data_IF_538915960976
#
_entry.id   IF_538915960976
#
_cell.length_a   1.000
_cell.length_b   1.000
_cell.length_c   1.000
_cell.angle_alpha   90.00
_cell.angle_beta   90.00
_cell.angle_gamma   90.00
#
_symmetry.space_group_name_H-M   'P 1'
#
loop_
_entity.id
_entity.type
_entity.pdbx_description
1 polymer ?
#
# COMPACT_ATOMS: atom_id res chain seq x y z
N UNK A 1 64.39 -15.81 72.76
CA UNK A 1 64.10 -14.40 72.70
C UNK A 1 64.18 -14.26 70.90
N UNK A 2 63.12 -14.26 69.73
CA UNK A 2 63.07 -13.75 68.43
C UNK A 2 61.61 -13.51 68.84
N UNK A 3 61.13 -12.21 68.08
CA UNK A 3 60.05 -11.44 67.55
C UNK A 3 59.65 -11.99 66.13
N UNK A 4 58.04 -12.40 66.05
CA UNK A 4 58.05 -12.33 64.73
C UNK A 4 57.50 -11.00 63.81
N UNK A 5 58.28 -10.78 62.58
CA UNK A 5 57.88 -9.59 61.52
C UNK A 5 56.63 -9.98 61.14
N UNK A 6 56.06 -9.20 61.53
CA UNK A 6 53.92 -8.92 60.56
C UNK A 6 54.80 -8.34 58.86
N UNK A 7 54.50 -9.18 58.24
CA UNK A 7 54.13 -8.30 57.00
C UNK A 7 52.86 -7.81 56.69
N UNK A 8 52.66 -6.46 56.20
CA UNK A 8 51.31 -6.44 55.57
C UNK A 8 50.98 -6.39 54.32
N UNK A 9 50.26 -7.30 53.70
CA UNK A 9 49.85 -7.58 52.64
C UNK A 9 48.65 -6.76 52.22
N UNK A 10 48.90 -5.44 51.18
CA UNK A 10 48.48 -4.59 50.90
C UNK A 10 47.29 -5.41 49.64
N UNK A 11 46.33 -5.42 49.16
CA UNK A 11 45.19 -6.00 48.80
C UNK A 11 45.04 -4.60 47.79
N UNK A 12 45.32 -4.81 46.50
CA UNK A 12 44.91 -3.73 45.37
C UNK A 12 43.96 -4.55 44.77
N UNK A 13 42.46 -3.98 45.41
CA UNK A 13 41.87 -3.73 43.81
C UNK A 13 41.62 -3.41 42.96
N UNK A 14 41.93 -3.94 41.93
CA UNK A 14 41.64 -3.27 40.83
C UNK A 14 40.06 -3.51 40.31
N UNK A 15 39.67 -2.22 40.37
CA UNK A 15 38.21 -1.66 39.42
C UNK A 15 38.57 -1.75 37.74
N UNK A 16 37.98 -2.88 37.51
CA UNK A 16 38.08 -2.90 36.15
C UNK A 16 36.67 -2.15 35.62
N UNK A 17 36.92 -1.16 34.99
CA UNK A 17 35.58 -0.50 34.90
C UNK A 17 35.70 -0.98 33.02
N UNK A 18 34.75 -1.78 32.80
CA UNK A 18 34.23 -2.57 31.57
C UNK A 18 33.55 -0.76 30.79
N UNK A 19 33.87 -0.63 30.10
CA UNK A 19 33.37 0.76 29.04
C UNK A 19 32.82 -0.09 28.57
N UNK A 20 31.37 -0.70 28.39
CA UNK A 20 30.50 -0.46 26.95
C UNK A 20 30.53 0.06 26.30
N UNK A 21 30.96 -0.47 24.83
CA UNK A 21 31.04 0.37 23.29
C UNK A 21 29.98 0.16 22.80
N UNK A 22 28.50 0.97 23.23
CA UNK A 22 27.63 0.97 22.48
C UNK A 22 27.58 1.80 20.97
N UNK A 23 28.27 0.48 20.60
CA UNK A 23 28.43 0.34 18.66
C UNK A 23 26.72 1.01 18.09
N UNK A 24 26.72 2.28 17.66
CA UNK A 24 25.24 2.63 17.05
C UNK A 24 24.65 1.89 16.36
N UNK A 25 23.57 1.22 16.13
CA UNK A 25 22.72 -0.13 15.15
C UNK A 25 22.64 1.02 14.34
N UNK A 26 23.11 1.85 13.09
CA UNK A 26 23.03 2.21 12.07
C UNK A 26 21.54 1.63 11.45
N UNK A 27 20.38 2.62 12.10
CA UNK A 27 18.60 2.29 11.40
C UNK A 27 19.02 2.16 10.09
N UNK A 28 19.01 1.17 9.79
CA UNK A 28 19.39 0.60 7.94
C UNK A 28 18.05 1.45 7.33
N UNK A 29 18.69 2.21 6.47
CA UNK A 29 17.74 3.25 5.47
C UNK A 29 16.66 2.12 4.87
N UNK A 30 15.02 2.96 4.73
CA UNK A 30 14.27 2.27 4.25
C UNK A 30 14.77 1.73 2.83
N UNK A 31 14.38 1.05 2.53
CA UNK A 31 14.48 0.20 0.70
C UNK A 31 13.41 0.48 0.16
N UNK A 32 13.05 0.91 -0.43
CA UNK A 32 11.99 1.08 -1.29
C UNK A 32 12.04 0.18 -2.81
N UNK A 33 11.34 -0.44 -3.25
CA UNK A 33 11.52 -1.21 -4.30
C UNK A 33 10.09 -1.54 -5.51
N UNK A 34 10.56 -1.10 -6.37
CA UNK A 34 8.95 -1.22 -7.25
C UNK A 34 8.93 -2.24 -8.48
N UNK A 35 7.96 -2.61 -8.39
CA UNK A 35 8.02 -3.48 -10.37
C UNK A 35 6.46 -2.60 -10.79
N UNK A 36 7.18 -2.10 -12.23
CA UNK A 36 6.35 -1.23 -12.92
C UNK A 36 5.54 -1.88 -14.32
N UNK A 37 4.21 -2.62 -14.42
CA UNK A 37 3.90 -3.65 -15.70
C UNK A 37 3.24 -2.66 -16.49
N UNK A 38 3.36 -2.76 -17.60
CA UNK A 38 2.67 -2.27 -18.84
C UNK A 38 2.45 -3.26 -19.88
N UNK A 39 1.21 -3.35 -19.52
CA UNK A 39 0.91 -4.48 -21.04
C UNK A 39 -0.14 -3.78 -22.53
N UNK A 40 0.49 -3.65 -23.45
CA UNK A 40 -0.14 -2.54 -24.68
C UNK A 40 -0.48 -3.59 -25.88
N UNK A 41 0.72 -4.41 -25.64
CA UNK A 41 0.63 -5.19 -27.39
C UNK A 41 -0.05 -6.12 -27.21
N UNK A 42 -1.85 -6.43 -26.54
CA UNK A 42 -2.43 -7.69 -26.81
C UNK A 42 -2.41 -7.99 -27.85
N UNK A 43 -2.56 -9.52 -28.16
CA UNK A 43 -2.44 -10.49 -29.02
C UNK A 43 -4.17 -10.73 -29.65
N UNK A 44 -4.82 -11.01 -29.14
CA UNK A 44 -6.38 -11.49 -29.50
C UNK A 44 -7.01 -10.62 -28.92
N UNK A 45 -6.98 -9.37 -28.03
CA UNK A 45 -8.18 -8.24 -27.48
C UNK A 45 -7.38 -6.64 -28.49
N UNK A 46 -7.82 -5.76 -28.29
CA UNK A 46 -7.52 -4.31 -29.00
C UNK A 46 -6.24 -3.87 -28.04
N UNK A 47 -4.95 -3.34 -28.37
CA UNK A 47 -4.04 -2.85 -27.84
C UNK A 47 -4.66 -1.47 -26.87
N UNK A 48 -3.51 -1.40 -25.98
CA UNK A 48 -3.91 -0.46 -25.23
C UNK A 48 -2.18 0.70 -25.00
N UNK A 49 -2.55 1.58 -26.19
CA UNK A 49 -1.17 2.15 -26.24
C UNK A 49 -0.83 2.93 -24.90
N UNK A 50 -1.54 3.47 -24.14
CA UNK A 50 -1.37 4.41 -22.82
C UNK A 50 -1.00 3.83 -21.79
N UNK A 51 -1.06 2.44 -22.02
CA UNK A 51 -0.61 1.68 -21.10
C UNK A 51 0.69 1.11 -20.44
N UNK A 52 1.67 1.52 -21.96
CA UNK A 52 3.67 1.23 -22.31
C UNK A 52 3.35 2.88 -21.56
N UNK A 53 2.95 4.27 -21.81
CA UNK A 53 3.39 5.21 -21.46
C UNK A 53 3.13 5.33 -19.78
N UNK A 54 1.73 4.71 -19.47
CA UNK A 54 1.89 4.75 -17.94
C UNK A 54 2.50 4.42 -17.12
N UNK A 55 3.32 3.06 -17.47
CA UNK A 55 4.83 2.33 -17.16
C UNK A 55 5.62 3.19 -17.14
N UNK A 56 5.91 3.56 -18.44
CA UNK A 56 6.96 4.89 -18.48
C UNK A 56 7.23 5.75 -17.72
N UNK A 57 6.31 6.41 -17.48
CA UNK A 57 5.75 7.91 -16.68
C UNK A 57 5.85 7.22 -15.00
N UNK A 58 5.33 6.11 -14.51
CA UNK A 58 5.61 5.64 -13.27
C UNK A 58 7.00 5.04 -13.05
N UNK A 59 7.65 4.44 -13.80
CA UNK A 59 9.20 4.19 -13.66
C UNK A 59 9.93 5.12 -13.22
N UNK A 60 10.02 6.68 -14.15
CA UNK A 60 10.52 7.77 -14.04
C UNK A 60 10.28 8.34 -12.64
N UNK A 61 8.83 8.47 -12.15
CA UNK A 61 8.19 8.87 -11.17
C UNK A 61 8.66 8.14 -9.60
N UNK A 62 9.22 6.96 -9.89
CA UNK A 62 9.09 5.94 -8.61
C UNK A 62 10.79 6.07 -8.64
N UNK A 63 11.52 6.37 -9.59
CA UNK A 63 12.85 6.33 -9.69
C UNK A 63 13.33 7.61 -8.71
N UNK A 64 12.48 8.66 -9.38
CA UNK A 64 12.75 9.90 -8.55
C UNK A 64 12.17 9.90 -6.59
N UNK A 65 11.48 8.96 -6.90
CA UNK A 65 11.00 9.12 -4.91
C UNK A 65 11.91 8.59 -4.81
N UNK A 66 12.63 7.81 -5.06
CA UNK A 66 13.85 6.85 -4.37
C UNK A 66 13.41 5.70 -4.72
N UNK A 67 12.88 4.40 -5.37
CA UNK A 67 12.12 3.73 -5.95
C UNK A 67 13.77 2.87 -6.26
N UNK A 68 14.27 1.52 -6.07
CA UNK A 68 15.00 0.89 -7.36
C UNK A 68 13.95 -0.03 -7.76
N UNK A 69 13.60 0.28 -9.28
CA UNK A 69 12.24 0.07 -10.10
C UNK A 69 13.08 -1.31 -11.25
N UNK A 70 12.11 -2.25 -11.54
CA UNK A 70 11.93 -3.25 -11.97
C UNK A 70 10.99 -3.02 -13.15
N UNK A 71 11.15 -2.22 -14.20
CA UNK A 71 10.17 -2.33 -15.03
C UNK A 71 9.86 -3.79 -16.36
N UNK A 72 8.56 -4.09 -16.51
CA UNK A 72 8.49 -4.83 -17.53
C UNK A 72 7.50 -4.40 -18.52
N UNK A 73 7.19 -5.18 -19.76
CA UNK A 73 6.18 -5.26 -20.46
C UNK A 73 6.26 -5.64 -21.34
N UNK A 74 4.44 -6.25 -22.01
CA UNK A 74 4.18 -6.73 -22.65
C UNK A 74 4.44 -7.99 -22.60
N UNK A 75 4.14 -8.71 -21.14
CA UNK A 75 4.33 -10.17 -20.27
C UNK A 75 3.43 -10.95 -21.02
N UNK A 76 3.98 -12.30 -21.18
CA UNK A 76 2.63 -12.95 -21.28
C UNK A 76 2.90 -13.90 -20.14
N UNK A 77 2.07 -14.95 -19.94
CA UNK A 77 1.34 -15.31 -18.48
C UNK A 77 2.73 -15.79 -17.96
N UNK A 78 3.41 -16.78 -18.41
CA UNK A 78 4.50 -17.33 -17.43
C UNK A 78 5.45 -16.24 -17.16
N UNK A 79 6.04 -15.38 -17.98
CA UNK A 79 7.07 -13.62 -18.04
C UNK A 79 6.39 -13.27 -16.89
N UNK A 80 4.79 -12.40 -16.81
CA UNK A 80 4.26 -12.13 -15.64
C UNK A 80 4.73 -12.70 -14.34
N UNK A 81 4.18 -14.39 -14.25
CA UNK A 81 4.31 -14.82 -13.08
C UNK A 81 5.92 -15.08 -12.44
N UNK A 82 6.88 -15.19 -13.56
CA UNK A 82 8.20 -14.57 -13.46
C UNK A 82 8.65 -13.50 -13.02
N UNK A 83 8.18 -12.33 -13.21
CA UNK A 83 8.73 -10.79 -13.22
C UNK A 83 8.19 -10.96 -11.64
N UNK A 84 6.76 -11.24 -10.96
CA UNK A 84 6.49 -11.23 -9.93
C UNK A 84 6.97 -12.25 -8.91
N UNK A 85 7.75 -13.44 -9.45
CA UNK A 85 8.60 -14.25 -7.83
C UNK A 85 9.63 -13.52 -7.98
N UNK A 86 10.70 -12.98 -8.77
CA UNK A 86 11.47 -12.32 -8.85
C UNK A 86 11.80 -11.38 -8.18
N UNK A 87 10.47 -10.12 -8.15
CA UNK A 87 10.65 -9.08 -7.84
C UNK A 87 10.32 -9.89 -5.92
N UNK A 88 9.01 -10.53 -5.83
CA UNK A 88 9.30 -11.37 -4.03
C UNK A 88 10.45 -11.50 -3.70
N UNK A 89 11.45 -12.34 -4.83
CA UNK A 89 12.72 -12.87 -3.76
C UNK A 89 13.21 -10.98 -3.38
N UNK A 90 13.20 -10.19 -4.34
CA UNK A 90 14.25 -9.27 -4.30
C UNK A 90 13.89 -8.42 -2.95
N UNK A 91 12.18 -7.95 -2.77
CA UNK A 91 12.13 -7.62 -1.60
C UNK A 91 12.20 -8.66 -0.23
N UNK A 92 12.05 -9.72 -0.24
CA UNK A 92 12.07 -10.85 0.91
C UNK A 92 13.94 -10.33 1.14
N UNK A 93 14.54 -10.45 0.27
CA UNK A 93 16.38 -9.95 0.49
C UNK A 93 16.29 -8.97 1.29
N UNK A 94 15.82 -7.90 0.59
CA UNK A 94 15.87 -6.24 1.51
C UNK A 94 15.28 -6.31 2.87
N UNK A 95 14.42 -6.78 3.20
CA UNK A 95 14.30 -7.32 4.88
C UNK A 95 13.07 -6.56 4.96
N UNK A 96 12.54 -6.32 6.18
CA UNK A 96 11.57 -5.89 7.10
C UNK A 96 11.02 -4.39 6.92
N UNK A 97 12.12 -3.21 6.79
CA UNK A 97 11.65 -2.18 6.79
C UNK A 97 11.82 -1.83 5.05
N UNK A 98 11.21 -2.74 4.20
CA UNK A 98 10.93 -2.30 2.61
C UNK A 98 9.67 -1.75 2.60
N UNK A 99 9.44 -0.86 1.95
CA UNK A 99 8.56 -0.48 0.92
C UNK A 99 8.71 -1.25 -0.39
N UNK A 100 7.54 -1.46 -1.15
CA UNK A 100 7.18 -2.80 -1.58
C UNK A 100 6.41 -2.04 -2.77
N UNK A 101 6.09 -1.88 -4.08
CA UNK A 101 5.50 -1.50 -4.56
C UNK A 101 5.42 -1.87 -6.40
N UNK A 102 3.89 -2.13 -6.68
CA UNK A 102 3.68 -2.48 -7.65
C UNK A 102 2.80 -1.56 -8.70
N UNK A 103 2.67 -1.41 -9.85
CA UNK A 103 2.22 -0.72 -10.65
C UNK A 103 1.68 -1.65 -11.71
N UNK A 104 0.82 -1.61 -11.92
CA UNK A 104 0.08 -2.29 -12.98
C UNK A 104 -0.73 -1.63 -13.91
N UNK A 105 -0.74 -1.49 -15.40
CA UNK A 105 -1.27 -1.04 -16.49
C UNK A 105 -1.96 -1.86 -17.59
N UNK A 106 -2.97 -2.01 -17.81
CA UNK A 106 -3.50 -2.84 -18.81
C UNK A 106 -4.96 -3.24 -18.31
N UNK A 107 -4.85 -4.55 -18.91
CA UNK A 107 -6.34 -5.04 -19.08
C UNK A 107 -6.48 -5.91 -17.59
N UNK A 108 -7.78 -5.68 -17.16
CA UNK A 108 -8.16 -6.44 -15.89
C UNK A 108 -9.50 -6.93 -16.45
N UNK A 109 -10.00 -8.05 -15.65
CA UNK A 109 -11.19 -9.13 -16.10
C UNK A 109 -11.48 -9.49 -14.18
N UNK A 110 -12.82 -9.98 -14.20
CA UNK A 110 -13.27 -10.15 -12.86
C UNK A 110 -14.04 -11.81 -13.44
N UNK A 111 -13.51 -13.03 -12.72
CA UNK A 111 -14.65 -13.84 -13.17
C UNK A 111 -15.15 -14.32 -11.66
N UNK A 112 -16.44 -14.38 -11.24
CA UNK A 112 -16.87 -15.12 -9.88
C UNK A 112 -16.43 -14.41 -8.85
N UNK A 113 -16.35 -12.39 -8.70
CA UNK A 113 -15.66 -12.04 -7.53
C UNK A 113 -13.59 -12.19 -7.65
N UNK A 114 -13.00 -12.93 -8.83
CA UNK A 114 -11.91 -12.77 -8.20
C UNK A 114 -11.63 -11.70 -9.64
N UNK A 115 -10.13 -11.27 -9.36
CA UNK A 115 -9.54 -10.77 -10.16
C UNK A 115 -8.83 -10.89 -11.05
N UNK A 116 -8.49 -11.00 -12.01
CA UNK A 116 -7.33 -11.03 -12.95
C UNK A 116 -6.66 -10.10 -14.10
N UNK A 117 -5.07 -10.26 -13.64
CA UNK A 117 -4.08 -8.89 -14.76
C UNK A 117 -4.32 -9.84 -15.95
N UNK A 118 -4.40 -9.13 -17.08
CA UNK A 118 -4.39 -9.93 -18.30
C UNK A 118 -3.17 -10.16 -19.26
N UNK A 119 -2.70 -11.40 -18.99
CA UNK A 119 -1.25 -11.41 -20.13
C UNK A 119 -1.16 -10.84 -21.60
N UNK A 120 0.11 -10.68 -22.02
CA UNK A 120 -0.62 -10.19 -23.53
C UNK A 120 -0.78 -11.46 -24.50
N UNK A 121 -0.81 -12.58 -23.95
CA UNK A 121 -0.83 -13.93 -24.38
C UNK A 121 -2.32 -14.75 -24.43
N UNK A 122 -3.13 -13.99 -23.48
CA UNK A 122 -4.19 -14.73 -23.24
C UNK A 122 -5.73 -14.40 -23.93
N UNK A 123 -5.76 -16.15 -24.87
CA UNK A 123 -6.59 -16.33 -25.69
C UNK A 123 -8.09 -17.09 -25.17
N UNK A 124 -8.89 -16.75 -23.71
CA UNK A 124 -9.72 -17.52 -23.60
C UNK A 124 -11.10 -18.37 -24.40
N UNK A 125 -11.39 -19.18 -24.60
CA UNK A 125 -12.26 -19.44 -25.76
C UNK A 125 -13.73 -19.50 -24.56
N UNK A 126 -13.34 -19.64 -23.15
CA UNK A 126 -14.51 -19.94 -22.19
C UNK A 126 -13.93 -19.49 -20.86
N UNK A 127 -14.82 -19.13 -20.28
CA UNK A 127 -14.66 -18.43 -18.63
C UNK A 127 -14.01 -18.97 -18.06
N UNK A 128 -14.24 -20.52 -18.02
CA UNK A 128 -13.18 -21.51 -17.20
C UNK A 128 -11.76 -21.64 -17.70
N UNK A 129 -11.26 -20.84 -18.98
CA UNK A 129 -10.11 -20.58 -19.86
C UNK A 129 -9.54 -19.93 -18.81
N UNK A 130 -9.58 -18.45 -18.38
CA UNK A 130 -9.28 -17.45 -17.73
C UNK A 130 -8.65 -17.63 -16.58
N UNK A 131 -9.09 -18.20 -15.24
CA UNK A 131 -7.99 -18.83 -14.06
C UNK A 131 -6.95 -19.80 -15.10
N UNK A 132 -6.80 -20.07 -15.82
CA UNK A 132 -5.38 -21.23 -16.40
C UNK A 132 -4.45 -20.22 -17.13
N UNK A 133 -5.29 -19.16 -17.83
CA UNK A 133 -3.86 -18.20 -18.72
C UNK A 133 -3.97 -16.73 -17.89
N UNK A 134 -4.95 -16.33 -17.39
CA UNK A 134 -4.60 -14.95 -16.69
C UNK A 134 -3.60 -15.43 -15.14
N UNK A 135 -2.73 -13.93 -14.60
CA UNK A 135 -2.99 -13.77 -13.39
C UNK A 135 -3.71 -13.12 -12.17
N UNK A 136 -4.02 -13.96 -11.24
CA UNK A 136 -5.00 -13.91 -10.30
C UNK A 136 -4.01 -12.72 -9.36
N UNK A 137 -4.81 -11.58 -9.72
CA UNK A 137 -4.27 -10.52 -8.43
C UNK A 137 -4.28 -11.29 -6.67
N UNK A 138 -5.05 -11.84 -6.19
CA UNK A 138 -4.46 -12.21 -5.30
C UNK A 138 -3.80 -13.22 -4.61
N UNK A 139 -3.26 -13.64 -5.78
CA UNK A 139 -2.05 -14.97 -5.92
C UNK A 139 -1.07 -13.89 -5.62
N UNK A 140 -1.00 -12.47 -6.49
CA UNK A 140 -0.09 -11.44 -5.97
C UNK A 140 0.07 -10.72 -4.89
N UNK A 141 -0.94 -10.51 -4.80
CA UNK A 141 -1.08 -9.79 -3.06
C UNK A 141 -0.99 -10.63 -1.84
N UNK A 142 -0.52 -12.04 -1.66
CA UNK A 142 -0.68 -13.33 -1.00
C UNK A 142 1.07 -13.13 -1.05
N UNK A 143 1.13 -13.17 -2.45
CA UNK A 143 2.73 -13.74 -2.68
C UNK A 143 3.87 -12.59 -1.80
N UNK A 144 3.24 -11.35 -1.96
CA UNK A 144 4.04 -10.07 -0.93
C UNK A 144 3.50 -9.92 -0.18
N UNK A 145 2.08 -10.19 0.53
CA UNK A 145 1.34 -10.16 1.96
C UNK A 145 2.65 -11.19 3.19
N UNK A 146 2.78 -12.06 2.16
CA UNK A 146 3.67 -13.24 3.16
C UNK A 146 4.98 -13.14 3.51
N UNK A 147 5.49 -11.59 3.01
CA UNK A 147 6.72 -11.11 3.18
C UNK A 147 6.75 -10.12 4.39
N UNK A 148 7.96 -10.17 5.18
CA UNK A 148 8.10 -8.89 6.05
C UNK A 148 8.38 -7.77 5.42
N UNK A 149 7.63 -6.35 5.65
CA UNK A 149 7.48 -5.63 5.10
C UNK A 149 7.04 -4.73 5.64
N UNK A 150 7.88 -3.33 5.50
CA UNK A 150 6.87 -1.65 6.22
C UNK A 150 5.77 -1.64 5.81
N UNK A 151 5.59 -1.85 4.14
CA UNK A 151 4.04 -1.12 3.35
C UNK A 151 4.37 -2.03 2.19
N UNK A 152 3.30 -2.02 1.93
CA UNK A 152 3.15 -2.96 0.49
C UNK A 152 1.76 -1.74 -0.11
N UNK A 153 2.22 -1.35 -1.83
CA UNK A 153 1.39 -0.52 -2.19
C UNK A 153 1.19 -1.24 -3.29
N UNK A 154 -0.13 -1.11 -3.96
CA UNK A 154 -0.74 -1.63 -5.19
C UNK A 154 -1.59 -0.58 -5.96
N UNK A 155 -0.69 -0.30 -7.30
CA UNK A 155 -1.41 0.60 -8.07
C UNK A 155 -1.96 -0.02 -9.37
N UNK A 156 -3.26 -0.18 -9.33
CA UNK A 156 -4.12 -0.88 -10.40
C UNK A 156 -4.50 0.20 -11.59
N UNK A 157 -3.89 0.26 -12.46
CA UNK A 157 -4.56 1.26 -13.70
C UNK A 157 -5.31 0.19 -14.82
N UNK A 158 -6.36 -0.59 -14.02
CA UNK A 158 -6.60 -1.58 -14.82
C UNK A 158 -8.03 -1.75 -13.98
N UNK A 159 -9.21 -1.89 -15.18
CA UNK A 159 -10.55 -2.02 -14.75
C UNK A 159 -11.22 -1.23 -16.06
N UNK A 160 -11.12 -2.18 -17.06
CA UNK A 160 -11.70 -2.00 -18.38
C UNK A 160 -12.99 -2.76 -19.04
N UNK A 161 -13.46 -2.30 -19.80
CA UNK A 161 -14.96 -3.27 -20.46
C UNK A 161 -14.24 -4.91 -20.56
N UNK A 162 -14.91 -5.52 -20.41
CA UNK A 162 -14.30 -7.26 -20.14
C UNK A 162 -13.63 -7.04 -22.19
N UNK A 163 -12.78 -7.35 -22.11
CA UNK A 163 -12.22 -7.28 -23.35
C UNK A 163 -12.09 -8.66 -24.17
N UNK A 164 -13.27 -9.47 -24.20
CA UNK A 164 -14.00 -10.90 -24.38
C UNK A 164 -15.27 -10.66 -24.25
N UNK A 165 -16.06 -10.11 -25.03
CA UNK A 165 -17.05 -9.53 -25.19
C UNK A 165 -18.09 -10.74 -25.50
N UNK A 166 -17.34 -12.17 -25.91
CA UNK A 166 -18.08 -13.75 -25.87
C UNK A 166 -18.13 -14.04 -24.67
N UNK A 167 -17.21 -13.60 -23.73
CA UNK A 167 -17.64 -14.27 -22.51
C UNK A 167 -18.16 -13.42 -21.67
N UNK A 168 -19.92 -13.87 -21.28
CA UNK A 168 -21.03 -13.10 -20.70
C UNK A 168 -20.76 -13.41 -19.45
N UNK A 169 -19.87 -14.12 -18.37
CA UNK A 169 -20.18 -13.96 -17.10
C UNK A 169 -18.66 -13.42 -16.62
N UNK A 170 -17.84 -13.09 -17.72
CA UNK A 170 -16.85 -11.74 -16.99
C UNK A 170 -17.30 -11.22 -16.48
N UNK A 171 -17.33 -10.50 -15.24
CA UNK A 171 -18.25 -9.13 -14.71
C UNK A 171 -17.66 -7.61 -14.95
N UNK A 172 -17.86 -6.55 -15.03
CA UNK A 172 -17.27 -5.16 -15.46
C UNK A 172 -16.53 -4.80 -14.54
N UNK A 173 -15.20 -4.18 -14.99
CA UNK A 173 -14.05 -3.77 -13.93
C UNK A 173 -13.58 -5.28 -12.83
N UNK A 174 -12.81 -4.41 -11.87
CA UNK A 174 -12.57 -5.57 -11.03
C UNK A 174 -13.30 -5.25 -9.64
N UNK A 175 -13.08 -6.29 -9.07
CA UNK A 175 -13.85 -6.76 -7.87
C UNK A 175 -13.47 -6.01 -6.45
N UNK A 176 -13.76 -5.37 -5.24
CA UNK A 176 -13.31 -5.52 -3.93
C UNK A 176 -12.46 -6.41 -3.36
N UNK A 177 -11.08 -6.03 -3.34
CA UNK A 177 -10.31 -7.21 -2.61
C UNK A 177 -10.21 -7.20 -1.26
N UNK A 178 -10.94 -8.33 -0.49
CA UNK A 178 -10.70 -7.96 0.74
C UNK A 178 -9.44 -7.97 1.45
N UNK A 179 -8.95 -6.96 2.22
CA UNK A 179 -7.66 -6.92 2.56
C UNK A 179 -7.59 -7.48 3.75
N UNK A 180 -8.86 -8.23 4.44
CA UNK A 180 -8.62 -9.18 6.02
C UNK A 180 -7.50 -10.75 5.50
N UNK A 181 -7.05 -10.84 4.25
CA UNK A 181 -6.68 -12.07 3.92
C UNK A 181 -5.49 -12.10 4.29
N UNK A 182 -4.71 -10.93 4.69
CA UNK A 182 -3.47 -11.53 4.84
C UNK A 182 -2.13 -10.61 5.42
N UNK A 183 -2.26 -9.09 5.34
CA UNK A 183 -1.12 -8.32 5.31
C UNK A 183 -1.36 -7.23 5.94
N UNK A 184 -1.69 -6.71 7.70
CA UNK A 184 -1.02 -5.17 7.65
C UNK A 184 -0.45 -4.60 6.96
N UNK A 185 -0.54 -2.83 7.01
CA UNK A 185 0.55 -2.69 5.84
C UNK A 185 0.75 -2.94 4.73
N UNK A 186 -1.06 -2.64 3.73
CA UNK A 186 -1.10 -2.38 2.34
C UNK A 186 -2.09 -1.70 2.07
N UNK A 187 -1.74 -1.00 1.20
CA UNK A 187 -2.66 0.07 0.62
C UNK A 187 -2.39 -0.68 -1.13
N UNK A 188 -4.48 -0.32 -1.41
CA UNK A 188 -4.28 -0.86 -3.00
C UNK A 188 -5.27 -0.07 -3.65
N UNK A 189 -4.91 0.93 -4.46
CA UNK A 189 -5.26 1.83 -5.17
C UNK A 189 -5.78 1.37 -7.04
N UNK A 190 -6.93 1.37 -6.92
CA UNK A 190 -8.16 1.30 -8.28
C UNK A 190 -7.87 2.56 -9.07
N UNK A 191 -7.69 2.50 -10.38
CA UNK A 191 -8.09 3.58 -11.67
C UNK A 191 -9.34 3.68 -11.29
N UNK A 192 -10.48 3.08 -10.87
CA UNK A 192 -11.84 3.47 -10.74
C UNK A 192 -12.58 2.91 -9.80
N UNK A 193 -13.82 3.06 -9.14
CA UNK A 193 -14.83 2.35 -8.44
C UNK A 193 -14.82 1.08 -8.81
N UNK A 194 -14.97 0.14 -8.10
CA UNK A 194 -15.56 -1.30 -8.39
C UNK A 194 -16.73 -1.43 -8.95
N UNK A 195 -16.85 -2.67 -10.19
CA UNK A 195 -17.30 -2.63 -11.12
C UNK A 195 -17.61 -1.69 -12.19
N UNK A 196 -16.60 -0.01 -12.19
CA UNK A 196 -16.81 0.04 -13.14
C UNK A 196 -15.64 0.52 -13.49
N UNK A 197 -15.91 0.74 -15.16
CA UNK A 197 -14.88 1.17 -16.42
C UNK A 197 -13.98 2.04 -15.95
N UNK A 198 -12.63 1.94 -15.97
CA UNK A 198 -11.38 3.17 -16.15
C UNK A 198 -11.36 3.40 -17.96
N UNK A 199 -11.37 4.85 -18.47
CA UNK A 199 -10.98 5.11 -19.60
C UNK A 199 -9.36 4.93 -19.94
N UNK A 200 -8.74 4.49 -20.93
CA UNK A 200 -7.69 4.68 -21.62
C UNK A 200 -7.50 6.15 -21.58
N UNK A 201 -8.43 7.14 -21.79
CA UNK A 201 -8.05 8.60 -21.96
C UNK A 201 -7.68 8.82 -23.46
N UNK A 202 -7.71 10.08 -23.79
CA UNK A 202 -7.19 10.51 -25.01
C UNK A 202 -5.81 11.19 -25.18
N UNK A 203 -5.41 11.25 -24.02
CA UNK A 203 -4.19 11.67 -24.13
C UNK A 203 -2.90 10.72 -24.10
N UNK A 204 -1.93 11.02 -23.78
CA UNK A 204 -0.92 10.32 -23.59
C UNK A 204 -0.82 9.07 -22.76
N UNK A 205 -1.12 9.72 -21.13
CA UNK A 205 -1.21 8.72 -20.09
C UNK A 205 -2.99 8.45 -19.94
N UNK A 206 -2.81 7.70 -19.39
CA UNK A 206 -4.33 7.32 -18.50
C UNK A 206 -4.72 8.62 -17.78
N UNK A 207 -6.44 8.82 -17.43
CA UNK A 207 -6.68 10.09 -16.64
C UNK A 207 -5.99 9.72 -14.96
N UNK A 208 -6.28 8.60 -14.55
CA UNK A 208 -5.29 7.95 -13.36
C UNK A 208 -3.81 8.22 -13.25
N UNK A 209 -3.20 7.89 -14.15
CA UNK A 209 -2.04 7.70 -14.51
C UNK A 209 -1.21 9.43 -14.42
N UNK A 210 -1.64 10.20 -15.43
CA UNK A 210 -1.76 11.62 -15.13
C UNK A 210 -1.90 12.30 -14.21
N UNK A 211 -3.24 11.89 -13.56
CA UNK A 211 -3.13 12.13 -12.06
C UNK A 211 -2.11 11.82 -10.88
N UNK A 212 -2.09 11.03 -10.94
CA UNK A 212 -0.74 10.25 -9.98
C UNK A 212 0.68 10.75 -10.80
N UNK A 213 1.17 10.91 -11.66
CA UNK A 213 2.16 12.13 -12.63
C UNK A 213 1.73 13.45 -11.53
N UNK A 214 1.06 13.84 -11.52
CA UNK A 214 0.66 15.26 -11.03
C UNK A 214 0.95 15.19 -9.42
N UNK A 215 0.30 14.90 -8.87
CA UNK A 215 0.01 14.46 -7.24
C UNK A 215 0.92 14.03 -6.87
N UNK A 216 1.34 13.17 -6.98
CA UNK A 216 2.10 12.29 -6.45
C UNK A 216 3.79 12.67 -5.82
N UNK A 217 4.37 14.25 -6.90
CA UNK A 217 5.35 14.59 -6.70
C UNK A 217 5.29 15.97 -5.77
N UNK A 218 4.60 15.99 -4.99
CA UNK A 218 4.11 17.19 -3.97
C UNK A 218 4.87 16.55 -2.88
N UNK A 219 5.99 17.26 -2.61
CA UNK A 219 6.77 16.59 -1.17
C UNK A 219 5.75 16.92 0.15
N UNK A 220 5.92 15.93 0.94
CA UNK A 220 5.45 15.90 2.59
C UNK A 220 4.27 15.43 2.50
N UNK A 221 3.23 14.89 1.00
CA UNK A 221 2.10 14.36 1.72
C UNK A 221 1.81 13.08 1.86
N UNK A 222 0.78 12.82 2.87
CA UNK A 222 0.75 11.23 3.13
C UNK A 222 -0.03 10.80 1.64
N UNK A 223 0.30 9.28 1.94
CA UNK A 223 -0.03 8.54 0.83
C UNK A 223 -1.66 8.92 1.01
N UNK A 224 -2.32 8.33 1.99
CA UNK A 224 -3.95 8.98 1.66
C UNK A 224 -4.77 10.32 0.93
N UNK A 225 -3.29 11.27 1.37
CA UNK A 225 -4.06 12.60 0.76
C UNK A 225 -3.76 12.72 -0.47
N UNK A 226 -2.28 12.25 -0.94
CA UNK A 226 -1.95 11.57 -2.31
C UNK A 226 -3.27 11.25 -3.23
N UNK A 227 -3.48 10.04 -2.84
CA UNK A 227 -5.11 9.18 -3.52
C UNK A 227 -6.14 10.09 -3.64
N UNK A 228 -6.28 10.78 -2.67
CA UNK A 228 -8.01 11.07 -2.46
C UNK A 228 -7.62 12.71 -3.45
N UNK A 229 -6.59 13.40 -3.63
CA UNK A 229 -6.18 13.89 -4.44
C UNK A 229 -6.25 13.72 -6.32
N UNK A 230 -5.54 12.26 -6.15
CA UNK A 230 -5.92 11.81 -7.65
C UNK A 230 -7.43 11.42 -7.55
N UNK A 231 -8.13 11.01 -7.09
CA UNK A 231 -9.40 10.54 -7.34
C UNK A 231 -10.31 12.16 -7.35
N UNK A 232 -9.97 12.87 -6.61
CA UNK A 232 -10.44 14.13 -7.04
C UNK A 232 -9.69 14.80 -8.64
N UNK A 233 -8.84 14.62 -8.70
CA UNK A 233 -8.43 15.12 -10.40
C UNK A 233 -8.86 14.32 -11.19
N UNK A 234 -9.12 12.66 -11.55
CA UNK A 234 -9.23 12.24 -12.45
C UNK A 234 -11.41 12.07 -12.00
N UNK A 235 -11.53 12.36 -10.79
CA UNK A 235 -13.18 12.14 -11.11
C UNK A 235 -13.47 13.60 -12.02
N UNK A 236 -12.74 14.92 -11.68
CA UNK A 236 -12.57 16.23 -12.65
C UNK A 236 -12.30 16.06 -14.13
N UNK A 237 -11.22 15.18 -14.29
CA UNK A 237 -11.11 15.38 -16.15
C UNK A 237 -11.58 14.24 -16.85
N UNK A 238 -12.49 13.22 -16.07
CA UNK A 238 -13.47 12.14 -16.52
C UNK A 238 -15.08 13.11 -16.67
N UNK A 239 -15.13 14.14 -16.09
CA UNK A 239 -16.93 14.70 -15.52
C UNK A 239 -17.45 13.49 -14.94
N UNK A 240 -16.63 13.10 -14.03
CA UNK A 240 -17.17 12.30 -12.84
C UNK A 240 -18.00 10.70 -13.09
N UNK A 241 -17.47 10.08 -14.86
CA UNK A 241 -17.54 9.21 -14.72
C UNK A 241 -16.50 7.72 -14.66
N UNK A 242 -15.30 8.64 -14.24
CA UNK A 242 -14.22 7.63 -13.51
C UNK A 242 -13.87 7.76 -11.82
N UNK A 243 -14.07 6.96 -10.66
CA UNK A 243 -13.98 7.64 -9.44
C UNK A 243 -12.78 6.71 -9.06
N UNK A 244 -11.43 6.89 -8.98
CA UNK A 244 -10.51 6.06 -7.99
C UNK A 244 -10.81 5.50 -6.79
N UNK A 245 -10.55 4.17 -6.42
CA UNK A 245 -11.08 3.70 -5.26
C UNK A 245 -9.31 3.31 -4.41
N UNK A 246 -9.67 3.49 -2.99
CA UNK A 246 -8.66 2.80 -2.24
C UNK A 246 -9.05 1.88 -1.14
N UNK A 247 -8.02 1.13 -0.83
CA UNK A 247 -8.42 0.22 0.50
C UNK A 247 -6.93 0.54 1.32
N UNK A 248 -7.06 0.34 2.16
CA UNK A 248 -5.90 0.60 3.04
C UNK A 248 -5.87 -0.21 4.34
N UNK A 249 -4.48 -0.94 5.16
CA UNK A 249 -4.54 -1.54 5.90
C UNK A 249 -3.37 -0.76 6.67
N UNK A 250 -2.90 0.25 6.39
CA UNK A 250 -1.03 0.72 6.38
C UNK A 250 -1.49 1.04 8.13
N UNK A 251 -0.29 1.06 8.55
CA UNK A 251 -0.31 1.16 10.33
C UNK A 251 1.15 2.25 10.52
N UNK A 252 1.84 2.57 8.95
CA UNK A 252 3.03 3.51 9.27
C UNK A 252 2.52 4.43 8.01
N UNK A 253 3.34 6.16 8.37
CA UNK A 253 3.15 6.70 7.23
C UNK A 253 3.77 6.26 6.20
N UNK A 254 3.26 6.47 4.78
CA UNK A 254 4.41 6.73 3.55
C UNK A 254 4.23 7.95 2.92
N UNK A 255 5.11 8.27 2.67
CA UNK A 255 5.19 10.08 1.87
C UNK A 255 5.97 9.35 0.16
N UNK A 256 5.36 9.30 -0.91
CA UNK A 256 6.66 9.65 -2.00
C UNK A 256 7.71 10.27 -1.71
N UNK A 257 7.40 11.71 -1.90
CA UNK A 257 8.81 12.76 -2.12
C UNK A 257 8.11 13.29 -0.58
N UNK A 258 9.82 13.56 -0.10
CA UNK A 258 10.05 14.30 1.25
C UNK A 258 10.68 13.54 2.23
N UNK A 259 11.50 14.20 2.98
CA UNK A 259 12.06 13.43 3.55
C UNK A 259 11.17 12.10 5.08
N UNK A 260 11.46 11.05 5.63
CA UNK A 260 10.77 10.40 6.54
C UNK A 260 11.70 10.78 7.64
N UNK A 261 11.58 11.54 8.46
CA UNK A 261 11.76 11.94 9.82
C UNK A 261 11.58 9.97 10.27
N UNK A 262 12.63 9.90 10.01
CA UNK A 262 12.96 7.58 10.58
C UNK A 262 13.10 8.47 12.14
N UNK A 263 12.03 7.91 12.51
CA UNK A 263 12.32 7.35 14.40
C UNK A 263 11.36 8.33 15.40
N UNK A 264 10.40 9.42 14.54
CA UNK A 264 9.42 10.03 15.39
C UNK A 264 8.10 9.20 15.55
N UNK A 265 8.16 7.98 16.33
CA UNK A 265 6.54 8.65 16.55
C UNK A 265 6.51 9.36 17.50
N UNK A 266 5.71 10.09 16.76
CA UNK A 266 5.18 11.46 17.27
C UNK A 266 4.00 10.83 18.19
N UNK A 267 4.51 10.47 19.45
CA UNK A 267 4.01 10.25 20.90
C UNK A 267 3.12 11.93 20.71
N UNK A 268 1.52 11.30 20.66
CA UNK A 268 0.70 12.25 20.39
C UNK A 268 0.75 13.42 21.56
N UNK A 269 1.02 14.44 21.06
CA UNK A 269 1.05 15.42 22.53
C UNK A 269 -0.23 15.50 23.52
N UNK A 270 -0.05 15.07 24.73
CA UNK A 270 -0.85 15.28 25.48
C UNK A 270 -1.71 14.15 26.07
N UNK A 271 -0.08 13.00 26.11
CA UNK A 271 -0.76 11.85 27.39
C UNK A 271 0.09 12.38 28.24
N UNK A 272 -0.46 13.01 28.94
CA UNK A 272 -0.16 13.72 30.53
C UNK A 272 -1.53 13.09 30.52
N UNK A 273 -1.30 12.01 31.79
CA UNK A 273 -2.15 11.20 32.46
C UNK A 273 -3.37 12.13 33.05
N UNK A 274 -4.62 11.89 32.02
CA UNK A 274 -5.63 12.36 32.43
C UNK A 274 -6.46 11.49 32.98
N UNK A 275 -6.45 11.53 34.76
CA UNK A 275 -7.16 10.87 35.39
C UNK A 275 -8.18 10.20 34.63
N UNK A 276 -8.80 9.45 34.52
CA UNK A 276 -10.15 8.73 34.09
C UNK A 276 -11.27 9.38 35.50
N UNK A 277 -11.54 10.07 35.33
CA UNK A 277 -13.08 10.18 36.36
C UNK A 277 -14.02 9.24 35.87
N UNK A 278 -14.08 8.08 36.71
CA UNK A 278 -15.22 7.32 36.40
C UNK A 278 -16.23 7.73 36.71
N UNK A 279 -16.99 8.29 35.68
CA UNK A 279 -18.43 8.43 35.27
C UNK A 279 -19.07 8.40 34.28
N UNK A 280 -20.44 7.24 34.77
CA UNK A 280 -21.07 7.08 33.43
C UNK A 280 -21.96 8.27 33.13
N UNK A 281 -21.44 8.68 31.99
CA UNK A 281 -22.50 9.83 31.52
C UNK A 281 -23.53 9.76 31.33
N UNK A 282 -24.63 10.05 32.34
CA UNK A 282 -26.56 10.07 31.87
C UNK A 282 -26.59 10.26 30.96
N UNK A 283 -27.74 9.50 30.13
CA UNK A 283 -28.38 9.67 28.52
C UNK A 283 -28.98 10.72 28.69
N UNK A 284 -29.13 11.34 29.81
CA UNK A 284 -29.58 12.99 29.70
C UNK A 284 -28.40 14.05 29.35
N UNK A 285 -27.88 13.58 30.24
CA UNK A 285 -26.30 14.59 29.79
C UNK A 285 -25.53 14.48 28.07
N UNK A 286 -25.96 13.23 27.33
CA UNK A 286 -25.35 12.71 26.10
C UNK A 286 -26.75 13.74 25.20
N UNK A 287 -28.04 13.60 25.53
CA UNK A 287 -29.01 14.13 24.77
C UNK A 287 -28.91 15.70 24.69
N UNK A 288 -28.12 16.23 25.97
CA UNK A 288 -27.75 17.85 26.03
C UNK A 288 -27.04 18.26 24.87
N UNK A 289 -26.09 17.46 25.03
CA UNK A 289 -24.46 17.97 24.04
C UNK A 289 -24.45 17.51 23.02
N UNK A 290 -25.64 16.68 22.72
CA UNK A 290 -26.06 16.54 20.78
C UNK A 290 -26.64 17.01 20.49
N UNK A 291 -27.74 18.11 21.31
CA UNK A 291 -28.96 18.87 20.44
C UNK A 291 -27.99 20.51 19.56
N UNK A 292 -28.31 20.07 18.53
CA UNK A 292 -27.87 20.93 17.58
C UNK A 292 -27.24 20.63 16.73
N UNK A 293 -26.07 19.41 16.74
CA UNK A 293 -24.73 19.22 16.19
C UNK A 293 -25.36 18.51 15.38
N UNK A 294 -24.05 18.44 14.03
CA UNK A 294 -24.69 17.42 12.81
C UNK A 294 -24.58 15.63 13.02
N UNK A 295 -25.13 15.25 12.43
CA UNK A 295 -25.28 13.83 12.81
C UNK A 295 -24.07 12.97 12.71
N UNK A 296 -23.05 14.02 11.87
CA UNK A 296 -21.76 12.58 12.05
C UNK A 296 -21.10 13.25 13.46
N UNK A 297 -21.45 14.25 13.91
CA UNK A 297 -20.49 14.27 14.92
C UNK A 297 -20.89 13.62 16.53
N UNK A 298 -22.30 13.66 16.54
CA UNK A 298 -23.06 12.25 17.38
C UNK A 298 -22.72 11.22 17.20
N UNK A 299 -22.42 10.61 15.77
CA UNK A 299 -21.89 9.44 15.95
C UNK A 299 -20.42 9.03 16.58
N UNK A 300 -19.75 9.70 15.95
CA UNK A 300 -18.09 9.75 16.68
C UNK A 300 -18.06 10.32 18.22
N UNK A 301 -19.13 10.58 18.58
CA UNK A 301 -19.32 11.00 20.37
C UNK A 301 -19.47 9.89 21.13
N UNK A 302 -20.73 9.20 19.99
CA UNK A 302 -21.26 7.51 20.93
C UNK A 302 -20.13 6.63 20.92
N UNK A 303 -19.71 6.17 19.59
CA UNK A 303 -18.38 5.46 19.25
C UNK A 303 -17.07 5.37 20.52
N UNK A 304 -16.81 6.92 20.98
CA UNK A 304 -15.71 7.15 21.56
C UNK A 304 -16.14 6.40 23.06
N UNK A 305 -17.25 6.83 23.44
CA UNK A 305 -17.86 6.25 24.50
C UNK A 305 -18.04 4.74 24.88
N UNK A 306 -18.71 4.31 24.05
CA UNK A 306 -18.92 2.77 23.97
C UNK A 306 -17.35 1.51 23.93
N UNK A 307 -16.21 2.27 23.56
CA UNK A 307 -15.09 1.83 23.84
C UNK A 307 -14.56 1.67 25.33
N UNK A 308 -15.27 3.02 26.06
CA UNK A 308 -14.66 2.49 27.45
C UNK A 308 -15.02 1.59 28.45
N UNK A 309 -16.48 1.41 28.05
CA UNK A 309 -17.22 0.42 28.76
C UNK A 309 -17.13 -0.84 28.45
N UNK A 310 -16.09 -1.14 27.36
CA UNK A 310 -15.63 -2.82 26.86
C UNK A 310 -14.51 -3.12 27.49
N UNK A 311 -14.00 -2.47 28.53
CA UNK A 311 -12.38 -2.93 29.24
C UNK A 311 -12.43 -2.99 30.46
N UNK A 312 -13.59 -3.43 31.28
CA UNK A 312 -13.62 -4.15 32.62
C UNK A 312 -14.29 -5.51 32.88
#
# INVERSE_FOLDING_TARGET
>A
MRRPILRNLFLASGLLALTQLTIPTQAAAEARLALVIGQSAYRTVPELPNAANDAKGMTELLGNAGFTVTTASNLAQNDMRQAISDFAGKVSASGADTVALVFYAGHGLQIDGENYLVPVDLDPKREADIPLQGVRLNDLLNTLGALPTRARIFMLDACRNNPFPALSGAGHGLAIVDTKAGAQGTFISYSTSPGAEAEDGTGIDSPYTTAALTVAKQPNLPIEEVFKRIRVAVAQSTDGRQIPWESSSLTTDFKFFGGDSSGSQAALPGASSMALASGTRSLEDWRKDLQGKPAMIAYEMVITDDRSDSVS
#
